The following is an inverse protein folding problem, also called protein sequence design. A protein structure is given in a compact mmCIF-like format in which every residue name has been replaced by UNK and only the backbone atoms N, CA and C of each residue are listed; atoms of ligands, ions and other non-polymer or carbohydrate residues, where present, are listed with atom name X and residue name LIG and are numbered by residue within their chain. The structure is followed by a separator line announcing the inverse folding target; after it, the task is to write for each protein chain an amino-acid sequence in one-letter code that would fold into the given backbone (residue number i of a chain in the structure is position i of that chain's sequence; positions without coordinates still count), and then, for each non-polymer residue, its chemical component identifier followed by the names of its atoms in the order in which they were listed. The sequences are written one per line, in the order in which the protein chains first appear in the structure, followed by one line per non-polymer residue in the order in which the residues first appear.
data_IF_141271848596
#
_entry.id   IF_141271848596
#
_cell.length_a   1.000
_cell.length_b   1.000
_cell.length_c   1.000
_cell.angle_alpha   90.00
_cell.angle_beta   90.00
_cell.angle_gamma   90.00
#
_symmetry.space_group_name_H-M   'P 1'
#
loop_
_entity.id
_entity.type
_entity.pdbx_description
1 polymer ?
#
# COMPACT_ATOMS: atom_id res chain seq x y z
N UNK A 1 -15.48 18.55 0.84
CA UNK A 1 -14.37 19.50 1.48
C UNK A 1 -14.21 19.42 2.29
N UNK A 2 -14.61 19.07 3.70
CA UNK A 2 -14.43 18.29 4.94
C UNK A 2 -14.02 17.66 5.28
N UNK A 3 -13.81 16.14 4.35
CA UNK A 3 -13.02 14.44 4.80
C UNK A 3 -12.73 14.37 3.87
N UNK A 4 -11.71 13.36 4.09
CA UNK A 4 -11.07 12.46 3.29
C UNK A 4 -12.04 12.16 2.01
N UNK A 5 -11.59 11.34 1.00
CA UNK A 5 -12.03 10.47 0.18
C UNK A 5 -12.41 8.93 0.87
N UNK A 6 -13.35 8.39 1.35
CA UNK A 6 -13.31 6.86 1.91
C UNK A 6 -14.28 6.12 0.86
N UNK A 7 -14.35 4.53 1.30
CA UNK A 7 -15.19 3.90 0.71
C UNK A 7 -16.41 4.12 0.52
N UNK A 8 -17.04 4.63 1.66
CA UNK A 8 -18.66 5.33 1.29
C UNK A 8 -18.99 6.04 0.21
N UNK A 9 -17.58 6.53 -0.18
CA UNK A 9 -17.63 7.57 -1.67
C UNK A 9 -18.05 7.12 -3.28
N UNK A 10 -18.29 5.63 -2.95
CA UNK A 10 -18.33 5.07 -4.29
C UNK A 10 -19.41 4.06 -4.43
N UNK A 11 -19.99 4.15 -5.43
CA UNK A 11 -21.29 3.48 -4.99
C UNK A 11 -20.84 1.62 -5.68
N UNK A 12 -20.28 1.17 -6.07
CA UNK A 12 -19.34 -0.26 -6.39
C UNK A 12 -18.30 -0.65 -5.50
N UNK A 13 -18.15 -1.44 -5.33
CA UNK A 13 -17.28 -2.63 -4.48
C UNK A 13 -16.07 -3.12 -5.59
N UNK A 14 -16.72 -2.55 -6.92
CA UNK A 14 -15.70 -3.11 -8.23
C UNK A 14 -15.30 -1.76 -8.61
N UNK A 15 -15.17 -0.78 -8.38
CA UNK A 15 -14.40 0.28 -9.01
C UNK A 15 -13.33 -0.13 -9.54
N UNK A 16 -12.42 0.35 -10.70
CA UNK A 16 -11.13 0.10 -11.04
C UNK A 16 -10.02 1.41 -10.01
N UNK A 17 -10.85 2.35 -9.47
CA UNK A 17 -9.76 3.44 -8.70
C UNK A 17 -11.02 3.96 -7.87
N UNK A 18 -10.25 2.55 -6.46
CA UNK A 18 -10.61 2.95 -4.70
C UNK A 18 -10.58 4.39 -4.58
N UNK A 19 -11.47 4.28 -3.78
CA UNK A 19 -10.53 5.90 -2.61
C UNK A 19 -9.58 6.21 -2.46
N UNK A 20 -8.33 5.49 -1.88
CA UNK A 20 -6.68 5.71 -1.67
C UNK A 20 -6.55 6.19 -2.95
N UNK A 21 -6.67 5.80 -4.35
CA UNK A 21 -6.15 6.91 -5.63
C UNK A 21 -6.55 8.38 -5.49
N UNK A 22 -7.75 7.99 -5.29
CA UNK A 22 -8.02 9.96 -5.20
C UNK A 22 -7.83 10.76 -4.24
N UNK A 23 -7.23 10.14 -3.08
CA UNK A 23 -6.13 10.66 -1.66
C UNK A 23 -5.02 11.04 -3.11
N UNK A 24 -4.42 10.41 -3.21
CA UNK A 24 -2.57 10.03 -4.01
C UNK A 24 -2.82 11.26 -4.74
N UNK A 25 -4.10 11.38 -5.73
CA UNK A 25 -3.98 12.37 -6.96
C UNK A 25 -3.89 13.78 -5.90
N UNK A 26 -5.05 13.76 -4.94
CA UNK A 26 -5.57 14.84 -4.17
C UNK A 26 -4.76 15.39 -3.46
N UNK A 27 -4.03 14.32 -2.77
CA UNK A 27 -2.71 15.28 -1.75
C UNK A 27 -1.15 15.45 -2.76
N UNK A 28 -1.32 14.40 -3.57
CA UNK A 28 0.43 14.83 -4.03
C UNK A 28 0.17 16.12 -5.28
N UNK A 29 -0.88 16.82 -5.63
CA UNK A 29 -1.63 18.00 -6.27
C UNK A 29 -1.62 19.15 -5.35
N UNK A 30 -1.58 18.86 -3.76
CA UNK A 30 -1.49 19.69 -2.82
C UNK A 30 -2.82 20.08 -2.54
N UNK A 31 -3.99 19.45 -2.64
CA UNK A 31 -5.18 19.96 -2.26
C UNK A 31 -4.80 19.56 -0.65
N UNK A 32 -6.07 20.77 0.30
CA UNK A 32 -5.56 20.68 1.40
C UNK A 32 -6.95 20.24 2.33
N UNK A 33 -6.97 19.69 2.81
CA UNK A 33 -8.25 18.75 3.62
C UNK A 33 -7.88 19.29 4.91
N UNK A 34 -9.48 19.81 5.64
CA UNK A 34 -9.47 19.71 7.24
C UNK A 34 -9.42 18.81 8.04
N UNK A 35 -8.87 18.53 8.80
CA UNK A 35 -10.02 17.47 9.54
C UNK A 35 -9.54 17.96 10.44
N UNK A 36 -10.61 17.11 11.65
CA UNK A 36 -10.17 17.44 13.24
C UNK A 36 -9.79 16.42 13.65
N UNK A 37 -8.42 16.62 14.42
CA UNK A 37 -7.90 15.76 15.72
C UNK A 37 -8.46 14.97 16.65
N UNK A 38 -9.38 15.57 17.25
CA UNK A 38 -10.04 14.92 18.18
C UNK A 38 -10.56 13.62 17.39
N UNK A 39 -11.13 13.98 16.72
CA UNK A 39 -12.00 12.69 15.64
C UNK A 39 -11.26 11.59 15.54
N UNK A 40 -9.98 11.66 16.03
CA UNK A 40 -8.82 10.35 15.29
C UNK A 40 -8.35 10.01 16.67
N UNK A 41 -8.94 9.20 17.29
CA UNK A 41 -8.64 8.71 18.43
C UNK A 41 -7.35 7.55 18.63
N UNK A 42 -7.20 7.20 17.17
CA UNK A 42 -6.19 6.16 17.32
C UNK A 42 -4.39 6.27 16.30
N UNK A 43 -4.23 8.20 16.97
CA UNK A 43 -3.27 8.26 16.52
C UNK A 43 -1.95 7.61 17.20
N UNK A 44 -1.97 6.45 17.80
CA UNK A 44 -0.75 5.89 18.21
C UNK A 44 -0.67 4.47 17.19
N UNK A 45 -1.50 3.75 16.85
CA UNK A 45 -1.94 3.25 15.89
C UNK A 45 -1.16 3.47 14.50
N UNK A 46 -1.77 4.31 14.29
CA UNK A 46 -1.53 5.49 13.03
C UNK A 46 -0.05 5.25 13.04
N UNK A 47 0.51 5.81 14.06
CA UNK A 47 1.91 5.99 13.91
C UNK A 47 2.85 4.64 13.62
N UNK A 48 2.00 3.81 14.82
CA UNK A 48 3.01 2.62 14.22
C UNK A 48 2.77 1.94 13.12
N UNK A 49 1.73 2.10 12.58
CA UNK A 49 1.70 1.57 11.25
C UNK A 49 2.67 2.41 10.18
N UNK A 50 2.65 3.82 10.22
CA UNK A 50 3.38 4.24 8.96
C UNK A 50 4.81 3.88 9.71
N UNK A 51 5.57 3.54 10.90
CA UNK A 51 6.80 2.83 10.86
C UNK A 51 7.42 1.77 10.40
N UNK A 52 5.90 0.52 10.46
CA UNK A 52 6.01 -0.56 9.83
C UNK A 52 5.88 -0.43 8.39
N UNK A 53 5.41 0.30 7.81
CA UNK A 53 5.54 0.85 5.79
C UNK A 53 6.47 1.46 5.98
N UNK A 54 7.30 2.31 6.43
CA UNK A 54 8.62 2.98 6.25
C UNK A 54 9.61 2.01 6.00
N UNK A 55 9.84 1.16 7.47
CA UNK A 55 10.78 0.15 7.40
C UNK A 55 10.64 -1.33 6.51
N UNK A 56 9.25 -1.32 5.77
CA UNK A 56 9.35 -2.28 5.12
C UNK A 56 9.47 -1.63 3.48
N UNK A 57 9.56 -0.55 3.04
CA UNK A 57 10.48 0.08 2.39
C UNK A 57 11.49 0.31 1.97
N UNK A 58 12.13 0.56 3.02
CA UNK A 58 13.80 0.32 3.24
C UNK A 58 13.88 -1.16 2.84
N UNK A 59 13.74 -2.07 3.35
CA UNK A 59 13.69 -3.27 3.39
C UNK A 59 13.85 -3.93 1.48
N UNK A 60 12.83 -3.23 1.22
CA UNK A 60 12.35 -3.39 -0.09
C UNK A 60 13.77 -2.78 -0.91
N UNK A 61 13.58 -1.48 -0.79
CA UNK A 61 14.67 -0.80 -1.68
C UNK A 61 16.09 -1.47 -1.48
N UNK A 62 16.03 -1.98 -0.67
CA UNK A 62 17.46 -2.69 -0.22
C UNK A 62 17.58 -3.60 -0.84
N UNK A 63 16.47 -4.60 -0.96
CA UNK A 63 16.46 -5.98 -1.27
C UNK A 63 16.03 -6.13 -2.72
N UNK A 64 15.56 -5.07 -3.42
CA UNK A 64 14.81 -5.37 -4.92
C UNK A 64 16.49 -4.68 -6.16
N UNK A 65 16.00 -5.82 -6.45
CA UNK A 65 17.15 -5.49 -8.08
C UNK A 65 16.69 -4.36 -8.47
N UNK A 66 17.61 -3.56 -9.69
CA UNK A 66 17.01 -2.77 -10.24
C UNK A 66 16.20 -3.32 -11.36
N UNK A 67 15.25 -2.34 -11.71
CA UNK A 67 14.13 -2.85 -13.37
C UNK A 67 15.02 -3.24 -14.05
N UNK A 68 15.72 -2.88 -14.86
CA UNK A 68 16.31 -3.81 -16.08
C UNK A 68 16.71 -4.89 -15.48
N UNK A 69 17.80 -5.24 -14.67
CA UNK A 69 18.34 -6.08 -14.04
C UNK A 69 17.30 -7.46 -13.55
N UNK A 70 16.22 -7.03 -13.20
CA UNK A 70 15.26 -8.18 -12.93
C UNK A 70 14.65 -8.64 -13.97
N UNK A 71 14.61 -7.96 -15.55
CA UNK A 71 13.87 -8.19 -16.66
C UNK A 71 14.79 -8.97 -17.37
N UNK A 72 16.48 -8.57 -17.67
CA UNK A 72 16.59 -9.39 -17.85
C UNK A 72 17.11 -10.55 -17.32
N UNK A 73 17.38 -11.05 -15.95
CA UNK A 73 16.77 -12.47 -15.29
C UNK A 73 15.90 -13.12 -15.39
N UNK A 74 14.57 -12.21 -15.47
CA UNK A 74 13.28 -12.86 -15.94
C UNK A 74 13.06 -13.51 -17.02
N UNK A 75 13.80 -12.67 -18.84
CA UNK A 75 14.33 -13.15 -19.72
C UNK A 75 14.77 -14.10 -19.81
N UNK A 76 16.11 -14.68 -19.40
CA UNK A 76 16.86 -15.33 -18.89
C UNK A 76 16.62 -16.48 -18.38
N UNK A 77 16.31 -16.97 -17.31
CA UNK A 77 16.15 -17.64 -16.08
C UNK A 77 14.11 -17.77 -15.67
N UNK A 78 13.66 -17.15 -16.20
CA UNK A 78 12.05 -16.93 -15.92
C UNK A 78 12.10 -16.94 -14.12
N UNK A 79 10.51 -16.53 -13.93
CA UNK A 79 10.20 -16.36 -12.30
C UNK A 79 10.64 -17.31 -11.53
N UNK A 80 11.53 -17.96 -10.49
CA UNK A 80 11.66 -18.69 -9.55
C UNK A 80 10.96 -18.79 -8.55
N UNK A 81 10.20 -19.51 -8.13
CA UNK A 81 9.27 -19.12 -6.75
C UNK A 81 10.24 -19.88 -5.68
N UNK A 82 10.49 -18.88 -4.41
CA UNK A 82 10.99 -19.91 -3.53
C UNK A 82 10.19 -20.25 -2.77
N UNK A 83 9.73 -21.86 -2.61
CA UNK A 83 8.50 -22.42 -1.78
C UNK A 83 8.37 -22.02 -0.22
N UNK A 84 9.21 -21.75 -0.04
CA UNK A 84 8.64 -20.85 1.01
C UNK A 84 8.14 -19.37 1.19
N UNK A 85 7.75 -18.44 0.13
CA UNK A 85 7.19 -17.25 -0.09
C UNK A 85 5.87 -17.42 -0.59
N UNK A 86 5.52 -18.20 -0.78
CA UNK A 86 4.48 -18.60 -1.55
C UNK A 86 3.41 -18.99 -0.49
N UNK A 87 3.97 -19.80 0.85
CA UNK A 87 3.31 -20.54 1.88
C UNK A 87 2.80 -18.62 2.67
N UNK A 88 3.92 -18.41 2.86
CA UNK A 88 4.17 -17.22 4.22
C UNK A 88 3.12 -15.64 3.43
N UNK A 89 3.08 -15.82 1.86
CA UNK A 89 1.61 -14.96 1.18
C UNK A 89 0.58 -15.26 1.17
N UNK A 90 0.70 -16.50 1.19
CA UNK A 90 -1.40 -16.79 1.28
C UNK A 90 -1.64 -16.76 2.70
N UNK A 91 -0.74 -17.37 3.93
CA UNK A 91 -1.11 -17.16 5.24
C UNK A 91 -1.43 -15.77 6.03
N UNK A 92 -0.45 -14.69 5.45
CA UNK A 92 -1.36 -13.35 5.51
C UNK A 92 -2.22 -12.55 4.66
N UNK A 93 -2.88 -13.54 3.80
CA UNK A 93 -3.70 -13.09 2.99
C UNK A 93 -4.99 -13.74 3.65
N UNK A 94 -4.53 -15.36 4.50
CA UNK A 94 -5.75 -16.17 4.85
C UNK A 94 -6.22 -15.29 6.35
N UNK A 95 -5.14 -14.72 6.86
CA UNK A 95 -5.19 -13.78 8.49
C UNK A 95 -6.09 -12.90 8.26
N UNK A 96 -6.38 -12.04 6.51
CA UNK A 96 -6.58 -10.77 6.79
C UNK A 96 -8.27 -10.94 5.73
N UNK A 97 -8.78 -12.19 5.61
CA UNK A 97 -10.34 -12.57 5.45
C UNK A 97 -10.95 -12.38 6.87
#
# INVERSE_FOLDING_TARGET
KHRPPNAFDFPSLHESFKYFNYQYVLYGMGFATTVDPAAHVHGDLARADFAKVREAGLRAAAGLPDHRALLNQVYTQGFTTKVGDAASAEAAEGLRR
#
